data_IF_885443716119
#
_entry.id   IF_885443716119
#
_cell.length_a   1.000
_cell.length_b   1.000
_cell.length_c   1.000
_cell.angle_alpha   90.00
_cell.angle_beta   90.00
_cell.angle_gamma   90.00
#
_symmetry.space_group_name_H-M   'P 1'
#
loop_
_entity.id
_entity.type
_entity.pdbx_description
1 polymer ?
#
# COMPACT_ATOMS: atom_id res chain seq x y z
N UNK A 1 30.57 -12.42 9.70
CA UNK A 1 29.91 -13.50 8.58
C UNK A 1 29.93 -12.81 7.41
N UNK A 2 30.22 -13.08 6.28
CA UNK A 2 30.48 -12.73 4.65
C UNK A 2 29.63 -14.20 4.32
N UNK A 3 28.19 -14.06 3.73
CA UNK A 3 28.00 -14.87 2.59
C UNK A 3 27.98 -14.60 1.09
N UNK A 4 29.09 -15.63 0.44
CA UNK A 4 28.90 -15.43 -0.91
C UNK A 4 27.79 -15.95 -1.57
N UNK A 5 26.68 -15.62 -2.11
CA UNK A 5 25.52 -16.51 -2.50
C UNK A 5 24.81 -16.24 -2.30
N UNK A 6 23.12 -17.70 -2.58
CA UNK A 6 21.79 -17.12 -1.62
C UNK A 6 22.37 -17.62 -0.22
N UNK A 7 21.91 -16.81 0.65
CA UNK A 7 21.25 -17.04 1.90
C UNK A 7 19.56 -17.59 2.05
N UNK A 8 19.18 -18.68 2.62
CA UNK A 8 17.95 -18.95 2.50
C UNK A 8 17.68 -19.31 3.86
N UNK A 9 16.75 -18.21 4.70
CA UNK A 9 16.61 -18.62 6.06
C UNK A 9 14.58 -19.04 6.00
N UNK A 10 14.57 -20.26 6.27
CA UNK A 10 13.49 -21.07 6.59
C UNK A 10 13.00 -20.97 7.28
N UNK A 11 12.40 -19.90 8.22
CA UNK A 11 11.33 -19.75 10.00
C UNK A 11 10.51 -18.99 9.70
N UNK A 12 10.04 -18.78 10.68
CA UNK A 12 8.83 -17.90 11.30
C UNK A 12 9.00 -16.71 12.03
N UNK A 13 10.16 -16.32 12.17
CA UNK A 13 10.84 -14.99 11.95
C UNK A 13 12.10 -15.07 11.44
N UNK A 14 11.89 -14.00 10.75
CA UNK A 14 13.71 -13.19 10.28
C UNK A 14 13.81 -11.97 10.55
N UNK A 15 14.60 -11.78 11.43
CA UNK A 15 14.70 -10.53 11.77
C UNK A 15 16.19 -9.45 11.12
N UNK A 16 16.36 -8.22 10.29
CA UNK A 16 17.68 -7.85 10.15
C UNK A 16 17.63 -6.45 10.95
N UNK A 17 18.69 -6.72 12.12
CA UNK A 17 19.06 -6.32 12.94
C UNK A 17 20.07 -5.15 12.66
N UNK A 18 19.85 -3.99 11.47
CA UNK A 18 21.08 -3.15 10.75
C UNK A 18 20.77 -1.65 10.78
N UNK A 19 21.74 -0.74 10.80
CA UNK A 19 21.50 0.70 10.98
C UNK A 19 21.13 1.34 9.49
N UNK A 20 21.66 0.49 8.27
CA UNK A 20 21.18 0.45 7.45
C UNK A 20 21.14 -0.76 6.08
N UNK A 21 20.07 -0.76 6.02
CA UNK A 21 19.34 -1.82 4.77
C UNK A 21 19.59 -1.30 3.61
N UNK A 22 20.32 -1.89 2.54
CA UNK A 22 20.19 -2.05 0.95
C UNK A 22 19.88 -2.98 0.15
N UNK A 23 18.72 -2.76 -0.68
CA UNK A 23 18.55 -3.85 -1.56
C UNK A 23 18.74 -2.90 -2.94
N UNK A 24 19.61 -4.23 -3.63
CA UNK A 24 19.71 -3.67 -5.46
C UNK A 24 18.69 -3.87 -6.18
N UNK A 25 17.24 -5.21 -6.03
CA UNK A 25 16.44 -5.07 -6.60
C UNK A 25 15.38 -4.11 -6.86
N UNK A 26 14.87 -3.68 -8.03
CA UNK A 26 13.78 -2.68 -8.24
C UNK A 26 12.70 -2.90 -7.35
N UNK A 27 12.38 -4.29 -6.85
CA UNK A 27 10.90 -3.97 -6.30
C UNK A 27 11.27 -5.25 -5.16
N UNK A 28 10.82 -5.03 -3.93
CA UNK A 28 10.29 -5.46 -2.67
C UNK A 28 8.66 -6.47 -2.61
N UNK A 29 9.01 -7.55 -2.93
CA UNK A 29 8.01 -8.86 -2.73
C UNK A 29 7.42 -9.09 -1.31
N UNK A 30 6.89 -8.46 -0.84
CA UNK A 30 6.37 -8.47 0.52
C UNK A 30 4.90 -9.54 0.79
N UNK A 31 4.35 -9.94 1.80
CA UNK A 31 3.26 -11.02 1.78
C UNK A 31 3.26 -11.97 0.59
N UNK A 32 4.62 -12.73 0.24
CA UNK A 32 4.90 -13.60 -0.90
C UNK A 32 4.01 -14.72 -0.64
N UNK A 33 4.04 -15.40 0.49
CA UNK A 33 3.17 -16.29 0.81
C UNK A 33 1.58 -16.75 1.00
N UNK A 34 1.06 -15.62 0.88
CA UNK A 34 -0.75 -15.68 0.42
C UNK A 34 -1.27 -14.44 -0.04
N UNK A 35 -2.30 -14.74 -1.05
CA UNK A 35 -3.06 -14.32 -1.45
C UNK A 35 -4.38 -13.84 -0.68
N UNK A 36 -4.46 -12.11 -1.48
CA UNK A 36 -5.84 -11.43 -1.14
C UNK A 36 -5.48 -11.22 0.26
N UNK A 37 -4.32 -10.81 0.84
CA UNK A 37 -3.96 -10.14 2.34
C UNK A 37 -3.79 -8.75 2.32
N UNK A 38 -3.15 -7.62 2.85
CA UNK A 38 -2.94 -6.73 3.16
C UNK A 38 -1.72 -6.87 3.09
N UNK A 39 -0.53 -5.17 3.15
CA UNK A 39 0.92 -5.60 3.34
C UNK A 39 1.32 -4.27 3.14
N UNK A 40 2.52 -4.16 3.72
CA UNK A 40 3.10 -2.79 3.08
C UNK A 40 3.91 -2.14 4.68
N UNK A 41 4.69 -1.23 4.59
CA UNK A 41 5.55 -0.60 5.32
C UNK A 41 4.86 -0.10 6.52
N UNK A 42 5.31 -0.19 7.53
CA UNK A 42 5.51 0.36 9.04
C UNK A 42 6.34 1.32 9.78
N UNK A 43 6.29 2.62 9.34
CA UNK A 43 7.30 3.20 10.38
C UNK A 43 7.03 3.49 12.23
N UNK A 44 7.74 3.11 12.68
CA UNK A 44 7.12 2.62 14.18
C UNK A 44 7.20 3.59 14.83
N UNK A 45 6.06 4.37 15.81
CA UNK A 45 5.33 5.53 15.65
C UNK A 45 5.26 5.18 17.58
N UNK A 46 5.09 4.03 17.88
CA UNK A 46 5.13 3.84 19.24
C UNK A 46 5.99 2.57 19.89
N UNK A 47 5.67 2.20 21.02
CA UNK A 47 6.99 1.87 22.01
C UNK A 47 6.36 0.53 21.98
N UNK A 48 5.50 -0.27 21.43
CA UNK A 48 4.86 -1.66 21.46
C UNK A 48 5.22 -2.38 20.28
N UNK A 49 6.19 -1.91 19.55
CA UNK A 49 5.83 -2.42 17.85
C UNK A 49 4.81 -1.88 16.83
N UNK A 50 4.17 -0.68 16.90
CA UNK A 50 2.92 -0.25 16.23
C UNK A 50 3.03 0.95 15.96
N UNK A 51 2.51 1.37 14.95
CA UNK A 51 3.11 2.85 13.74
C UNK A 51 1.95 3.18 12.77
N UNK A 52 2.74 4.39 12.24
CA UNK A 52 2.04 4.41 10.59
C UNK A 52 2.17 3.84 9.74
N UNK A 53 1.63 3.47 9.33
CA UNK A 53 1.70 2.06 7.84
C UNK A 53 1.06 2.90 6.47
N UNK A 54 1.73 2.92 5.61
CA UNK A 54 1.95 2.62 3.90
C UNK A 54 1.59 1.66 3.42
N UNK A 55 0.31 0.69 3.12
CA UNK A 55 0.05 -0.54 2.65
C UNK A 55 -0.89 -0.58 2.41
N UNK A 56 -0.93 -1.62 1.42
CA UNK A 56 -2.24 -2.35 0.24
C UNK A 56 -3.19 -2.65 0.97
N UNK A 57 -4.23 -2.59 1.28
CA UNK A 57 -5.63 -2.56 1.55
C UNK A 57 -6.51 -3.31 0.49
N UNK A 58 -6.22 -4.68 0.63
CA UNK A 58 -6.87 -5.82 -0.17
C UNK A 58 -8.51 -5.69 -0.41
N UNK A 59 -9.45 -5.02 0.89
CA UNK A 59 -10.70 -4.68 0.91
C UNK A 59 -10.90 -3.71 0.39
N UNK A 60 -10.38 -2.84 0.63
CA UNK A 60 -10.66 -1.54 -0.87
C UNK A 60 -10.14 -1.78 -1.72
N UNK A 61 -8.81 -2.31 -2.56
CA UNK A 61 -8.20 -2.64 -3.81
C UNK A 61 -7.39 -1.49 -3.93
N UNK A 62 -6.34 -1.08 -3.00
CA UNK A 62 -5.80 0.27 -2.55
C UNK A 62 -4.82 0.83 -1.61
N UNK A 63 -3.88 1.48 -1.95
CA UNK A 63 -3.01 1.88 -1.32
C UNK A 63 -3.27 3.39 -0.28
N UNK A 64 -3.26 2.69 1.07
CA UNK A 64 -3.71 3.66 2.50
C UNK A 64 -2.18 4.38 3.13
N UNK A 65 -2.65 4.98 3.82
CA UNK A 65 -1.99 5.57 5.42
C UNK A 65 -3.08 5.41 6.60
N UNK A 66 -2.33 4.69 7.56
CA UNK A 66 -2.95 4.67 9.09
C UNK A 66 -2.14 5.97 9.74
N UNK A 67 -3.25 6.33 10.90
CA UNK A 67 -2.03 7.36 11.47
C UNK A 67 -1.38 6.43 12.64
N UNK A 68 -0.71 7.80 12.95
CA UNK A 68 0.18 7.03 14.19
C UNK A 68 -0.52 5.71 15.58
N UNK A 69 0.58 4.73 15.48
CA UNK A 69 0.23 4.19 16.43
C UNK A 69 -1.04 3.04 15.77
N UNK A 70 -1.91 3.14 14.91
CA UNK A 70 -2.45 2.62 14.39
C UNK A 70 -2.50 0.95 14.12
N UNK A 71 -1.22 1.02 13.42
CA UNK A 71 -0.93 0.02 12.91
C UNK A 71 0.19 -1.11 13.43
N UNK A 72 0.13 -2.54 13.88
CA UNK A 72 0.74 -3.27 14.66
C UNK A 72 1.88 -4.19 13.84
N UNK A 73 2.85 -4.23 14.20
CA UNK A 73 3.80 -5.05 13.04
C UNK A 73 3.40 -6.14 12.73
N UNK A 74 2.52 -7.23 13.92
CA UNK A 74 1.73 -8.37 13.49
C UNK A 74 0.19 -8.37 13.29
N UNK A 75 -0.17 -6.80 12.33
CA UNK A 75 -1.36 -7.04 12.09
C UNK A 75 -1.98 -8.22 10.99
N UNK A 76 -2.51 -8.63 11.08
CA UNK A 76 -2.89 -9.67 9.88
C UNK A 76 -4.02 -8.77 8.90
N UNK A 77 -4.22 -7.58 9.52
CA UNK A 77 -5.45 -6.77 8.55
C UNK A 77 -5.47 -5.14 8.65
N UNK A 78 -5.51 -4.50 7.78
CA UNK A 78 -4.89 -2.71 7.58
C UNK A 78 -6.40 -2.33 7.48
N UNK A 79 -6.65 -1.30 8.56
CA UNK A 79 -7.79 -0.15 8.21
C UNK A 79 -7.08 1.16 8.31
N UNK A 80 -6.47 1.60 6.69
CA UNK A 80 -6.10 2.96 6.61
C UNK A 80 -7.27 4.53 7.37
N UNK A 81 -6.72 5.02 7.01
CA UNK A 81 -7.39 6.62 7.43
C UNK A 81 -7.82 7.17 5.82
N UNK A 82 -6.80 6.90 5.36
CA UNK A 82 -6.25 7.80 3.99
C UNK A 82 -5.82 6.82 3.06
N UNK A 83 -6.60 6.88 1.98
CA UNK A 83 -6.13 6.37 0.49
C UNK A 83 -5.88 7.11 0.06
N UNK A 84 -4.77 6.43 -1.13
CA UNK A 84 -4.53 7.23 -2.88
C UNK A 84 -5.37 7.47 -3.57
N UNK A 85 -6.21 8.92 -3.49
CA UNK A 85 -7.00 9.06 -3.87
C UNK A 85 -7.43 9.26 -5.62
N UNK A 86 -6.41 9.86 -5.80
CA UNK A 86 -6.05 10.33 -7.60
C UNK A 86 -5.78 9.30 -8.42
N UNK A 87 -6.04 9.11 -9.57
CA UNK A 87 -5.83 8.53 -10.52
C UNK A 87 -5.90 9.04 -11.79
N UNK A 88 -4.87 9.35 -13.40
CA UNK A 88 -4.54 10.16 -13.85
C UNK A 88 -5.26 9.27 -15.17
N UNK A 89 -5.40 10.03 -16.36
CA UNK A 89 -5.79 9.32 -17.36
C UNK A 89 -5.90 10.27 -19.06
N UNK A 90 -5.27 9.93 -20.30
CA UNK A 90 -5.58 10.73 -21.44
C UNK A 90 -6.92 10.43 -22.04
N UNK A 91 -7.99 9.59 -21.87
CA UNK A 91 -9.37 9.38 -22.33
C UNK A 91 -10.37 10.11 -21.85
N UNK A 92 -11.46 9.93 -22.43
CA UNK A 92 -12.65 10.95 -22.05
C UNK A 92 -12.95 10.71 -20.81
N UNK A 93 -13.45 11.87 -20.13
CA UNK A 93 -14.07 12.30 -18.79
C UNK A 93 -14.60 11.14 -18.31
N UNK A 94 -14.26 10.71 -17.01
CA UNK A 94 -15.17 9.38 -16.54
C UNK A 94 -16.83 9.97 -17.06
N UNK A 95 -17.43 8.61 -16.92
CA UNK A 95 -19.14 8.39 -17.51
C UNK A 95 -19.37 8.53 -16.16
N UNK A 96 -19.31 8.46 -14.88
CA UNK A 96 -19.95 8.15 -13.77
C UNK A 96 -19.33 6.63 -13.31
N UNK A 97 -19.05 5.53 -14.08
CA UNK A 97 -18.80 4.34 -13.48
C UNK A 97 -17.59 4.16 -13.13
N UNK A 98 -17.45 3.86 -11.55
CA UNK A 98 -16.60 3.73 -10.43
C UNK A 98 -15.12 2.94 -11.19
N UNK A 99 -15.37 2.17 -12.40
CA UNK A 99 -14.47 1.84 -12.94
C UNK A 99 -13.23 2.73 -13.93
N UNK A 100 -13.76 4.20 -13.87
CA UNK A 100 -12.84 5.07 -14.33
C UNK A 100 -12.10 5.59 -13.45
N UNK A 101 -12.37 5.65 -11.96
CA UNK A 101 -11.37 5.59 -10.85
C UNK A 101 -10.75 4.87 -10.28
N UNK A 102 -10.58 3.43 -11.19
CA UNK A 102 -9.48 2.66 -10.77
C UNK A 102 -10.27 1.35 -10.34
N UNK A 103 -11.56 1.21 -10.06
CA UNK A 103 -12.39 0.30 -9.56
C UNK A 103 -13.74 0.49 -9.40
N UNK A 104 -14.15 -0.93 -8.82
CA UNK A 104 -16.15 -0.84 -9.73
C UNK A 104 -16.71 -0.92 -8.12
N UNK A 105 -16.36 -0.46 -7.05
CA UNK A 105 -17.13 0.24 -5.65
C UNK A 105 -17.09 1.03 -5.29
N UNK A 106 -17.86 1.10 -4.49
CA UNK A 106 -18.46 2.19 -3.70
C UNK A 106 -17.39 2.33 -2.44
N UNK A 107 -16.33 1.63 -2.38
CA UNK A 107 -15.40 2.39 -1.54
C UNK A 107 -14.47 3.35 -2.21
N UNK A 108 -14.80 3.67 -3.68
CA UNK A 108 -14.11 4.69 -4.38
C UNK A 108 -14.66 6.52 -4.39
N UNK A 109 -15.36 6.68 -3.48
CA UNK A 109 -15.50 7.56 -2.98
C UNK A 109 -15.29 8.68 -2.42
N UNK A 110 -14.90 9.91 -2.93
CA UNK A 110 -13.43 10.92 -3.03
C UNK A 110 -12.35 11.04 -3.98
N UNK A 111 -12.16 9.71 -4.59
CA UNK A 111 -11.31 9.56 -5.60
C UNK A 111 -11.25 10.54 -6.63
N UNK A 112 -10.32 10.83 -7.08
CA UNK A 112 -9.69 12.17 -7.92
C UNK A 112 -9.47 11.71 -9.09
N UNK A 113 -10.08 11.95 -10.24
CA UNK A 113 -9.95 11.88 -11.65
C UNK A 113 -9.16 12.75 -12.47
N UNK A 114 -7.97 12.87 -12.75
CA UNK A 114 -7.82 14.47 -13.36
C UNK A 114 -7.44 13.94 -14.86
N UNK A 115 -8.04 14.50 -15.96
CA UNK A 115 -8.24 14.27 -17.11
C UNK A 115 -6.74 14.95 -17.66
N UNK A 116 -5.39 14.02 -18.46
CA UNK A 116 -4.51 15.02 -19.06
C UNK A 116 -4.63 15.29 -20.53
N UNK A 117 -5.68 14.86 -20.92
CA UNK A 117 -6.12 15.65 -22.59
C UNK A 117 -6.28 16.95 -22.48
N UNK A 118 -6.92 17.03 -21.02
CA UNK A 118 -7.64 18.67 -21.22
C UNK A 118 -7.86 19.45 -20.04
N UNK A 119 -7.22 18.80 -18.92
CA UNK A 119 -7.31 18.91 -17.40
C UNK A 119 -8.26 19.12 -16.86
N UNK A 120 -9.18 18.26 -16.89
CA UNK A 120 -10.71 18.57 -16.03
C UNK A 120 -10.42 17.82 -14.69
N UNK A 121 -10.94 17.64 -13.66
CA UNK A 121 -10.57 17.07 -12.39
C UNK A 121 -12.24 17.26 -12.24
N UNK A 122 -12.03 15.32 -12.00
CA UNK A 122 -13.38 14.57 -11.76
C UNK A 122 -13.61 14.20 -10.28
N UNK A 123 -14.61 14.37 -9.51
CA UNK A 123 -14.24 13.54 -7.82
C UNK A 123 -15.57 12.60 -8.20
N UNK A 124 -15.28 11.22 -7.24
CA UNK A 124 -16.04 10.45 -7.08
C UNK A 124 -17.05 11.15 -6.18
N UNK A 125 -18.13 10.46 -6.37
CA UNK A 125 -19.09 10.92 -5.07
C UNK A 125 -20.28 9.91 -4.73
#
# INVERSE_FOLDING_TARGET
VTVVGKLDVNGTLTSVDSNNLQIKDQFILAASGSNNHDGGIIVNTAAAGSGSAFAWDNSAVRWGLSGADETAKNATTYTPRQYVVSVSGSGASPSGNPSDFGASTATRVGMMHVNTSNGEIWIYS
#
